data_IF_765858063313
#
_entry.id   IF_765858063313
#
_cell.length_a   1.000
_cell.length_b   1.000
_cell.length_c   1.000
_cell.angle_alpha   90.00
_cell.angle_beta   90.00
_cell.angle_gamma   90.00
#
_symmetry.space_group_name_H-M   'P 1'
#
loop_
_entity.id
_entity.type
_entity.pdbx_description
1 polymer ?
#
# COMPACT_ATOMS: atom_id res chain seq x y z
N UNK A 1 19.02 7.97 -7.21
CA UNK A 1 18.64 9.24 -8.31
C UNK A 1 19.53 9.44 -9.42
N UNK A 2 18.42 9.40 -10.70
CA UNK A 2 18.65 9.26 -11.59
C UNK A 2 19.55 10.96 -12.58
N UNK A 3 21.14 10.95 -12.47
CA UNK A 3 21.46 12.11 -13.21
C UNK A 3 22.52 11.43 -14.37
N UNK A 4 22.09 12.71 -15.41
CA UNK A 4 23.86 12.66 -16.40
C UNK A 4 24.67 13.18 -16.00
N UNK A 5 25.53 12.65 -16.06
CA UNK A 5 27.03 13.64 -15.34
C UNK A 5 27.27 14.79 -16.07
N UNK A 6 27.72 15.65 -15.24
CA UNK A 6 28.78 17.33 -15.71
C UNK A 6 27.03 18.25 -16.18
N UNK A 7 26.13 18.19 -16.12
CA UNK A 7 25.14 18.85 -16.43
C UNK A 7 23.76 19.55 -16.17
N UNK A 8 24.30 19.21 -14.59
CA UNK A 8 23.27 19.67 -13.45
C UNK A 8 21.58 19.63 -14.26
N UNK A 9 21.46 17.94 -15.50
CA UNK A 9 20.10 17.80 -15.98
C UNK A 9 20.40 16.28 -15.30
N UNK A 10 18.44 16.17 -14.71
CA UNK A 10 18.30 14.89 -14.63
C UNK A 10 17.73 14.17 -16.05
N UNK A 11 17.75 12.99 -15.96
CA UNK A 11 17.28 12.17 -17.29
C UNK A 11 16.04 11.65 -16.90
N UNK A 12 14.73 11.65 -17.62
CA UNK A 12 13.30 11.18 -17.30
C UNK A 12 13.65 9.58 -17.56
N UNK A 13 13.29 9.08 -16.51
CA UNK A 13 13.44 7.18 -16.36
C UNK A 13 12.41 6.55 -17.27
N UNK A 14 11.44 7.31 -18.15
CA UNK A 14 10.99 6.54 -19.44
C UNK A 14 11.07 7.31 -20.57
N UNK A 15 11.42 8.38 -20.67
CA UNK A 15 11.93 9.08 -22.45
C UNK A 15 13.56 8.90 -22.23
N UNK A 16 14.37 9.01 -21.22
CA UNK A 16 15.89 8.90 -21.21
C UNK A 16 16.45 10.41 -21.57
N UNK A 17 15.67 11.03 -22.09
CA UNK A 17 15.66 12.61 -22.56
C UNK A 17 16.30 13.09 -20.87
N UNK A 18 17.65 14.31 -21.30
CA UNK A 18 17.81 15.17 -20.43
C UNK A 18 16.74 16.13 -20.14
N UNK A 19 16.66 16.91 -19.23
CA UNK A 19 15.52 17.61 -18.64
C UNK A 19 16.28 18.19 -17.26
N UNK A 20 15.92 19.45 -17.34
CA UNK A 20 16.84 20.61 -15.84
C UNK A 20 15.83 20.54 -15.10
N UNK A 21 14.12 20.50 -14.79
CA UNK A 21 13.24 19.74 -14.14
C UNK A 21 12.67 18.34 -14.45
N UNK A 22 12.36 17.87 -13.42
CA UNK A 22 12.10 16.80 -13.12
C UNK A 22 11.09 16.62 -12.24
N UNK A 23 10.13 16.09 -12.21
CA UNK A 23 8.75 15.55 -11.23
C UNK A 23 9.05 14.38 -10.64
N UNK A 24 9.07 14.11 -9.51
CA UNK A 24 9.09 13.07 -8.87
C UNK A 24 7.70 12.34 -8.36
N UNK A 25 7.44 11.32 -8.89
CA UNK A 25 6.44 10.43 -9.30
C UNK A 25 6.35 9.43 -8.26
N UNK A 26 5.91 9.24 -7.03
CA UNK A 26 5.60 8.00 -6.50
C UNK A 26 5.22 6.61 -7.22
N UNK A 27 5.64 5.64 -7.05
CA UNK A 27 5.80 4.19 -7.89
C UNK A 27 4.35 3.89 -8.05
N UNK A 28 3.83 4.11 -6.61
CA UNK A 28 2.39 3.14 -6.30
C UNK A 28 1.30 4.45 -6.21
N UNK A 29 0.23 4.58 -6.01
CA UNK A 29 -0.74 5.42 -5.52
C UNK A 29 -0.70 5.37 -4.03
N UNK A 30 -1.37 6.61 -3.68
CA UNK A 30 -1.28 6.58 -1.88
C UNK A 30 -0.91 5.80 -0.83
N UNK A 31 0.75 6.03 -1.07
CA UNK A 31 1.53 5.61 0.16
C UNK A 31 1.31 5.67 1.57
N UNK A 32 0.96 5.52 2.50
CA UNK A 32 1.05 5.53 3.67
C UNK A 32 2.05 6.47 4.06
N UNK A 33 3.11 6.11 3.34
CA UNK A 33 4.28 7.45 3.75
C UNK A 33 4.85 7.63 2.16
N UNK A 34 4.91 8.77 2.02
CA UNK A 34 5.62 9.01 0.53
C UNK A 34 7.42 8.65 1.23
N UNK A 35 8.31 8.02 0.36
CA UNK A 35 9.58 7.95 0.43
C UNK A 35 10.26 8.30 -0.73
N UNK A 36 11.21 8.82 -0.60
CA UNK A 36 12.46 9.44 -1.56
C UNK A 36 12.50 8.41 -2.68
N UNK A 37 13.41 7.24 -2.07
CA UNK A 37 13.52 6.22 -2.79
C UNK A 37 12.47 5.51 -4.19
N UNK A 38 11.13 5.57 -3.58
CA UNK A 38 10.08 5.62 -4.31
C UNK A 38 9.47 6.29 -5.23
N UNK A 39 10.01 7.33 -5.77
CA UNK A 39 10.01 8.19 -6.27
C UNK A 39 10.87 8.05 -8.04
N UNK A 40 9.99 8.47 -9.02
CA UNK A 40 10.75 8.30 -10.11
C UNK A 40 11.30 9.40 -10.65
N UNK A 41 12.16 9.92 -11.34
CA UNK A 41 12.35 11.05 -11.75
C UNK A 41 11.85 11.21 -13.59
N UNK A 42 10.66 12.00 -13.37
CA UNK A 42 10.10 11.82 -15.24
C UNK A 42 10.35 13.76 -15.56
N UNK A 43 10.28 13.72 -16.68
CA UNK A 43 9.50 14.88 -17.38
C UNK A 43 8.52 15.30 -17.06
N UNK A 44 7.41 16.12 -17.65
CA UNK A 44 6.40 16.94 -17.14
C UNK A 44 5.55 15.82 -17.79
N UNK A 45 5.65 15.89 -19.17
CA UNK A 45 5.05 14.82 -20.24
C UNK A 45 4.63 13.59 -19.82
N UNK A 46 5.90 13.18 -19.42
CA UNK A 46 5.95 11.46 -18.78
C UNK A 46 5.45 11.35 -17.63
N UNK A 47 5.67 12.62 -16.94
CA UNK A 47 4.79 12.30 -15.21
C UNK A 47 3.59 12.01 -15.40
N UNK A 48 2.87 12.78 -16.78
CA UNK A 48 1.63 13.13 -16.82
C UNK A 48 0.70 11.79 -17.43
N UNK A 49 1.78 11.35 -18.41
CA UNK A 49 1.14 10.08 -19.09
C UNK A 49 1.53 8.91 -17.77
N UNK A 50 2.16 8.69 -16.98
CA UNK A 50 2.65 7.74 -15.90
C UNK A 50 1.82 7.89 -14.65
N UNK A 51 1.38 9.21 -14.50
CA UNK A 51 0.08 9.35 -13.45
C UNK A 51 -0.91 8.85 -14.05
N UNK A 52 -1.45 8.64 -15.24
CA UNK A 52 -2.75 8.38 -15.83
C UNK A 52 -2.53 6.29 -16.06
N UNK A 53 -1.51 6.27 -16.48
CA UNK A 53 -1.54 4.79 -16.26
C UNK A 53 -0.95 4.39 -14.80
N UNK A 54 -0.95 4.85 -14.08
CA UNK A 54 -0.81 4.66 -12.32
C UNK A 54 -1.92 4.33 -11.56
N UNK A 55 -2.91 5.68 -12.35
CA UNK A 55 -4.42 4.68 -12.38
C UNK A 55 -5.06 3.47 -12.48
N UNK A 56 -4.51 3.11 -13.36
CA UNK A 56 -5.54 1.62 -13.66
C UNK A 56 -4.58 0.52 -12.33
N UNK A 57 -5.31 0.15 -11.56
CA UNK A 57 -5.00 -0.78 -10.79
C UNK A 57 -4.48 -2.17 -11.13
N UNK A 58 -4.34 -2.59 -11.97
CA UNK A 58 -4.01 -4.06 -13.17
C UNK A 58 -2.56 -3.88 -13.68
N UNK A 59 -2.94 -2.41 -13.85
CA UNK A 59 -1.17 -2.19 -14.86
C UNK A 59 -0.35 -2.02 -13.59
N UNK A 60 -0.79 -1.15 -12.69
CA UNK A 60 0.39 -1.03 -11.98
C UNK A 60 0.63 -2.18 -11.08
N UNK A 61 -0.20 -2.76 -10.05
CA UNK A 61 -0.09 -4.37 -9.77
C UNK A 61 0.85 -5.02 -10.44
N UNK A 62 0.85 -5.52 -12.01
CA UNK A 62 1.57 -5.81 -12.83
C UNK A 62 3.20 -5.76 -12.45
N UNK A 63 3.32 -4.17 -12.73
CA UNK A 63 4.41 -3.50 -12.91
C UNK A 63 5.25 -3.79 -11.55
N UNK A 64 4.24 -3.57 -10.40
CA UNK A 64 4.82 -3.61 -9.07
C UNK A 64 4.95 -5.46 -8.81
N UNK A 65 4.48 -6.32 -9.31
CA UNK A 65 5.31 -7.65 -9.00
C UNK A 65 6.10 -7.78 -10.04
N UNK A 66 6.34 -7.01 -11.11
CA UNK A 66 7.37 -7.10 -11.99
C UNK A 66 8.87 -6.69 -11.22
N UNK A 67 9.03 -5.62 -10.38
CA UNK A 67 10.07 -5.00 -9.41
C UNK A 67 10.22 -5.76 -8.53
N UNK A 68 9.14 -6.60 -7.81
CA UNK A 68 9.44 -7.45 -6.69
C UNK A 68 10.22 -8.90 -7.77
N UNK A 69 10.02 -9.43 -7.96
CA UNK A 69 10.50 -10.35 -9.27
C UNK A 69 11.76 -10.49 -9.75
N UNK A 70 12.64 -9.07 -9.85
CA UNK A 70 13.54 -9.10 -10.47
C UNK A 70 14.62 -10.14 -9.81
N UNK A 71 15.13 -11.00 -10.59
CA UNK A 71 16.99 -11.51 -9.61
C UNK A 71 17.98 -10.62 -9.36
N UNK A 72 18.60 -11.06 -8.14
CA UNK A 72 19.80 -10.25 -8.01
C UNK A 72 20.56 -10.47 -9.42
N UNK A 73 20.59 -11.05 -10.24
CA UNK A 73 21.54 -10.68 -11.36
C UNK A 73 21.05 -10.37 -12.76
N UNK A 74 19.94 -9.66 -12.60
CA UNK A 74 18.65 -9.30 -13.46
C UNK A 74 19.69 -7.61 -12.53
N UNK A 75 19.51 -6.76 -11.29
CA UNK A 75 20.14 -6.24 -10.81
C UNK A 75 21.54 -5.52 -10.72
N UNK A 76 22.04 -7.12 -10.53
CA UNK A 76 23.47 -6.74 -10.61
C UNK A 76 24.09 -6.28 -11.91
N UNK A 77 24.04 -6.19 -13.08
CA UNK A 77 24.15 -5.87 -13.97
C UNK A 77 24.81 -4.96 -14.56
N UNK A 78 25.85 -4.52 -15.25
CA UNK A 78 26.47 -3.07 -15.44
C UNK A 78 25.22 -2.20 -16.24
N UNK A 79 23.85 -3.02 -17.03
CA UNK A 79 22.94 -1.91 -17.74
C UNK A 79 21.82 -1.82 -16.89
N UNK A 80 21.23 -0.56 -17.61
CA UNK A 80 20.13 0.16 -16.17
C UNK A 80 19.45 -1.19 -16.44
N UNK A 81 18.34 -1.32 -15.47
CA UNK A 81 17.08 -2.39 -15.32
C UNK A 81 15.89 -1.93 -15.86
N UNK A 82 15.40 -2.25 -16.64
CA UNK A 82 14.65 -2.27 -17.48
C UNK A 82 13.16 -2.86 -17.18
N UNK A 83 11.72 -2.12 -16.80
CA UNK A 83 10.56 -2.43 -16.33
C UNK A 83 9.24 -2.18 -16.75
N UNK A 84 8.34 -2.59 -17.46
CA UNK A 84 7.54 -2.36 -18.70
C UNK A 84 6.65 -2.24 -18.13
N UNK A 85 5.65 -0.67 -18.20
CA UNK A 85 4.44 -0.32 -17.61
C UNK A 85 3.45 0.43 -18.25
N UNK A 86 2.64 -1.07 -18.56
CA UNK A 86 1.28 -0.44 -19.78
C UNK A 86 2.10 -0.46 -21.03
N UNK A 87 1.86 0.77 -21.78
CA UNK A 87 3.01 0.63 -23.19
C UNK A 87 4.32 1.09 -23.27
N UNK A 88 4.49 1.73 -21.86
CA UNK A 88 5.90 2.63 -22.06
C UNK A 88 6.80 1.22 -21.39
N UNK A 89 8.46 1.56 -20.99
CA UNK A 89 9.11 0.77 -20.18
C UNK A 89 9.95 2.09 -19.34
N UNK A 90 9.97 1.81 -17.89
CA UNK A 90 10.64 2.65 -17.21
C UNK A 90 12.38 1.96 -16.69
N UNK A 91 12.95 2.69 -16.92
CA UNK A 91 14.25 2.65 -16.41
C UNK A 91 14.96 2.96 -15.08
N UNK A 92 16.01 2.13 -14.48
CA UNK A 92 16.60 1.88 -12.93
C UNK A 92 17.76 1.85 -13.48
N UNK A 93 18.62 2.97 -12.74
CA UNK A 93 19.94 2.31 -12.22
C UNK A 93 19.62 1.00 -10.78
N UNK A 94 20.67 0.08 -10.72
CA UNK A 94 20.69 -1.02 -10.20
C UNK A 94 20.43 -0.61 -9.02
N UNK A 95 21.29 0.50 -7.88
CA UNK A 95 21.05 0.90 -6.64
C UNK A 95 19.65 1.25 -7.11
N UNK A 96 18.98 2.20 -7.66
CA UNK A 96 17.81 2.64 -7.39
C UNK A 96 16.35 1.53 -7.28
N UNK A 97 16.73 0.75 -7.97
CA UNK A 97 15.35 -0.77 -8.14
C UNK A 97 15.98 -1.37 -7.17
N UNK A 98 17.28 -2.03 -6.76
CA UNK A 98 17.73 -2.80 -5.31
C UNK A 98 16.85 -1.67 -3.99
N UNK A 99 16.71 -0.40 -3.91
CA UNK A 99 16.18 0.20 -3.10
C UNK A 99 14.85 0.19 -2.65
N UNK A 100 13.86 0.48 -4.14
CA UNK A 100 12.70 0.02 -4.36
C UNK A 100 12.26 -1.33 -4.07
N UNK A 101 12.72 -2.39 -4.72
CA UNK A 101 12.74 -4.15 -3.90
C UNK A 101 12.45 -4.14 -2.74
N UNK A 102 13.64 -3.77 -1.75
CA UNK A 102 14.18 -3.61 -0.43
C UNK A 102 13.02 -3.26 0.58
N UNK A 103 12.77 -1.92 -0.07
CA UNK A 103 11.45 -1.09 0.47
C UNK A 103 10.23 -1.46 0.38
N UNK A 104 10.02 -2.78 -0.67
CA UNK A 104 8.51 -3.05 -0.87
C UNK A 104 8.96 -4.38 0.46
N UNK A 105 9.43 -5.24 0.14
CA UNK A 105 10.11 -6.24 1.09
C UNK A 105 9.76 -5.85 2.89
N UNK A 106 9.98 -4.90 2.53
CA UNK A 106 10.17 -3.97 4.18
C UNK A 106 8.75 -3.68 4.59
N UNK A 107 8.10 -3.19 3.74
CA UNK A 107 6.07 -2.46 3.65
C UNK A 107 5.66 -4.21 3.66
N UNK A 108 6.04 -5.09 3.17
CA UNK A 108 5.11 -6.19 2.85
C UNK A 108 5.26 -6.81 4.64
N UNK A 109 6.65 -6.75 4.91
CA UNK A 109 6.99 -7.17 6.35
C UNK A 109 6.65 -6.54 7.43
N UNK A 110 6.52 -5.16 7.37
CA UNK A 110 5.68 -4.28 8.50
C UNK A 110 4.02 -4.81 8.50
N UNK A 111 3.49 -4.97 7.31
CA UNK A 111 2.03 -5.52 7.05
C UNK A 111 1.97 -6.33 7.43
N UNK A 112 2.60 -7.63 7.32
CA UNK A 112 2.48 -9.04 8.14
C UNK A 112 2.86 -9.11 10.01
N UNK A 113 3.71 -7.73 10.17
CA UNK A 113 3.86 -7.43 11.56
C UNK A 113 2.68 -7.38 11.82
N UNK A 114 2.04 -6.15 11.24
CA UNK A 114 0.82 -5.84 12.04
C UNK A 114 -0.38 -6.66 12.03
N UNK A 115 -0.27 -7.84 11.03
CA UNK A 115 -1.32 -8.79 10.83
C UNK A 115 -1.20 -10.22 11.77
N UNK A 116 0.22 -9.96 11.76
CA UNK A 116 0.54 -11.50 12.93
C UNK A 116 0.70 -11.05 14.67
N UNK A 117 1.21 -9.47 14.82
CA UNK A 117 0.75 -8.69 16.07
C UNK A 117 -0.46 -9.10 16.59
N UNK A 118 -1.25 -9.05 15.43
CA UNK A 118 -2.78 -9.38 16.42
C UNK A 118 -3.12 -10.86 16.29
N UNK A 119 -1.96 -11.63 16.20
CA UNK A 119 -2.72 -13.27 16.32
C UNK A 119 -1.27 -13.56 17.78
N UNK A 120 -0.42 -12.96 18.08
CA UNK A 120 0.15 -13.24 19.94
C UNK A 120 -0.18 -12.79 20.90
N UNK A 121 -1.75 -13.32 21.13
CA UNK A 121 -2.24 -12.58 22.08
C UNK A 121 -3.30 -13.78 22.33
N UNK A 122 -2.74 -15.12 22.02
CA UNK A 122 -3.57 -16.68 22.91
C UNK A 122 -3.11 -17.75 22.98
N UNK A 123 -2.74 -18.22 23.83
CA UNK A 123 -1.69 -19.16 25.07
C UNK A 123 -0.75 -18.71 25.09
N UNK A 124 0.14 -18.97 26.25
CA UNK A 124 0.13 -19.70 26.91
C UNK A 124 -0.09 -19.10 28.94
N UNK A 125 -0.81 -19.28 29.22
CA UNK A 125 -1.13 -19.31 30.90
C UNK A 125 -0.08 -20.70 31.34
N UNK A 126 1.30 -20.23 32.10
CA UNK A 126 2.10 -20.61 33.03
C UNK A 126 2.82 -19.54 33.69
N UNK A 127 2.95 -19.57 34.75
CA UNK A 127 3.38 -18.92 35.92
C UNK A 127 5.30 -19.03 35.87
N UNK A 128 5.56 -17.71 36.58
CA UNK A 128 7.22 -17.68 36.84
C UNK A 128 8.22 -16.72 36.10
N UNK A 129 8.95 -15.98 36.60
CA UNK A 129 9.19 -14.69 37.38
C UNK A 129 10.38 -13.92 36.69
N UNK A 130 9.97 -12.44 37.44
CA UNK A 130 11.56 -11.83 37.04
C UNK A 130 12.40 -11.73 35.90
N UNK A 131 12.64 -11.04 35.08
CA UNK A 131 13.20 -9.24 35.65
C UNK A 131 13.43 -8.17 34.37
N UNK A 132 13.23 -6.94 35.13
CA UNK A 132 12.31 -5.82 34.70
C UNK A 132 13.74 -4.90 32.93
N UNK A 133 13.56 -3.91 32.02
CA UNK A 133 14.00 -2.69 31.89
C UNK A 133 12.66 -2.41 30.85
N UNK A 134 12.29 -0.78 31.34
CA UNK A 134 10.92 -0.38 30.42
C UNK A 134 11.19 -0.05 28.68
N UNK A 135 10.58 0.99 28.58
CA UNK A 135 10.04 1.88 27.24
C UNK A 135 9.62 1.37 25.60
N UNK A 136 8.16 1.11 25.96
CA UNK A 136 8.43 1.09 24.40
C UNK A 136 6.46 1.74 25.04
N UNK A 137 6.00 3.12 24.58
CA UNK A 137 4.88 3.63 24.59
C UNK A 137 3.80 2.67 24.10
N UNK A 138 2.71 2.42 24.81
CA UNK A 138 1.66 1.81 24.57
C UNK A 138 0.52 2.82 23.90
N UNK A 139 0.52 3.14 22.72
CA UNK A 139 -0.81 3.78 21.38
C UNK A 139 -2.30 2.88 21.24
N UNK A 140 -2.91 2.66 22.22
CA UNK A 140 -3.87 2.01 22.91
C UNK A 140 -5.03 3.12 21.62
N UNK A 141 -5.31 2.67 20.35
CA UNK A 141 -6.21 2.92 19.47
C UNK A 141 -7.59 2.63 19.32
N UNK A 142 -8.34 3.64 19.70
CA UNK A 142 -10.10 3.00 20.32
C UNK A 142 -11.06 2.60 19.53
N UNK A 143 -10.31 1.91 18.25
CA UNK A 143 -11.48 1.02 17.87
C UNK A 143 -11.66 0.28 17.71
N UNK A 144 -10.93 -0.98 18.98
CA UNK A 144 -11.38 -2.22 19.16
C UNK A 144 -12.83 -2.86 19.37
N UNK A 145 -13.51 -1.72 19.99
CA UNK A 145 -15.01 -1.48 20.69
C UNK A 145 -15.83 -2.18 19.45
N UNK A 146 -15.32 -1.93 17.77
CA UNK A 146 -16.33 -2.23 17.18
C UNK A 146 -16.33 -3.66 16.11
N UNK A 147 -15.54 -4.43 17.04
CA UNK A 147 -15.88 -6.04 17.34
C UNK A 147 -16.86 -6.44 17.39
N UNK A 148 -17.67 -5.45 18.50
CA UNK A 148 -19.05 -5.69 18.87
C UNK A 148 -20.44 -5.86 17.56
N UNK A 149 -19.67 -5.59 16.61
CA UNK A 149 -20.53 -4.91 15.31
C UNK A 149 -20.97 -6.77 15.02
N UNK A 150 -20.26 -7.14 14.76
CA UNK A 150 -20.24 -8.89 14.30
C UNK A 150 -21.36 -9.36 14.91
N UNK A 151 -22.05 -9.68 13.67
CA UNK A 151 -23.47 -10.36 13.43
C UNK A 151 -24.76 -9.55 13.90
N UNK A 152 -24.27 -8.03 14.23
CA UNK A 152 -25.28 -6.84 14.14
C UNK A 152 -26.05 -6.58 12.73
N UNK A 153 -27.31 -5.86 13.04
CA UNK A 153 -27.45 -5.77 11.29
C UNK A 153 -27.11 -3.96 11.51
N UNK A 154 -27.21 -4.41 10.13
CA UNK A 154 -26.51 -2.63 9.51
C UNK A 154 -27.19 -1.94 8.46
N UNK A 155 -27.40 -0.62 8.38
CA UNK A 155 -27.99 -0.18 7.44
C UNK A 155 -26.44 0.37 6.57
N UNK A 156 -26.29 0.29 5.55
CA UNK A 156 -25.27 0.95 4.89
C UNK A 156 -25.78 2.17 3.84
N UNK A 157 -25.30 3.33 3.97
CA UNK A 157 -26.04 4.82 2.63
C UNK A 157 -26.00 4.09 1.83
N UNK A 158 -25.04 3.64 0.63
CA UNK A 158 -24.83 3.11 -0.05
C UNK A 158 -25.48 1.96 -0.56
N UNK A 159 -24.95 0.91 -0.06
CA UNK A 159 -25.22 -0.87 0.46
C UNK A 159 -26.99 -1.29 0.44
N UNK A 160 -27.46 -0.70 1.13
CA UNK A 160 -28.54 -0.94 2.05
C UNK A 160 -28.47 -1.66 2.84
N UNK A 161 -29.69 -2.43 3.61
CA UNK A 161 -29.41 -3.45 4.74
C UNK A 161 -28.34 -4.72 5.06
N UNK A 162 -27.80 -4.76 5.89
CA UNK A 162 -26.71 -5.77 5.61
C UNK A 162 -26.53 -6.50 7.29
N UNK A 163 -26.08 -7.47 7.25
CA UNK A 163 -25.38 -7.81 8.34
C UNK A 163 -23.73 -7.96 8.68
N UNK A 164 -23.41 -7.43 9.69
CA UNK A 164 -21.62 -7.77 9.47
C UNK A 164 -21.58 -8.54 9.74
N UNK A 165 -20.29 -9.39 8.56
CA UNK A 165 -20.00 -10.40 8.95
C UNK A 165 -18.45 -10.53 9.64
N UNK A 166 -17.93 -9.55 9.58
CA UNK A 166 -16.19 -9.49 9.76
C UNK A 166 -16.18 -8.03 10.34
N UNK A 167 -15.55 -7.47 11.38
CA UNK A 167 -14.85 -6.67 11.73
C UNK A 167 -13.29 -6.92 12.32
N UNK A 168 -12.84 -6.30 11.97
CA UNK A 168 -11.03 -6.46 12.25
C UNK A 168 -10.34 -5.19 13.18
N UNK A 169 -11.25 -4.42 13.29
CA UNK A 169 -10.85 -2.77 13.78
C UNK A 169 -10.12 -1.94 12.37
N UNK A 170 -10.05 -2.09 11.41
CA UNK A 170 -9.67 -1.09 9.89
C UNK A 170 -10.77 -1.56 9.04
N UNK A 171 -11.42 -2.01 8.75
CA UNK A 171 -12.18 -2.83 7.88
C UNK A 171 -13.75 -3.30 8.62
N UNK A 172 -14.64 -3.43 7.90
CA UNK A 172 -16.23 -3.79 8.44
C UNK A 172 -16.36 -4.20 6.65
N UNK A 173 -16.67 -5.42 6.81
CA UNK A 173 -17.51 -6.65 6.06
C UNK A 173 -18.90 -7.15 6.17
N UNK A 174 -20.01 -6.59 5.39
CA UNK A 174 -21.45 -6.17 5.55
C UNK A 174 -21.69 -7.33 4.14
N UNK A 175 -22.50 -8.30 4.58
CA UNK A 175 -23.54 -9.27 3.71
C UNK A 175 -24.60 -8.36 3.60
N UNK A 176 -24.64 -7.78 2.64
CA UNK A 176 -26.30 -7.26 1.97
C UNK A 176 -27.24 -8.26 1.97
N UNK A 177 -28.29 -7.60 2.66
CA UNK A 177 -29.38 -8.82 2.58
C UNK A 177 -30.56 -7.90 1.51
N UNK A 178 -30.57 -6.54 2.00
CA UNK A 178 -31.40 -5.86 0.91
C UNK A 178 -30.78 -4.35 0.12
N UNK A 179 -31.21 -3.75 -0.67
CA UNK A 179 -30.50 -2.50 -1.86
C UNK A 179 -29.80 -3.28 -2.79
N UNK A 180 -28.85 -2.18 -3.61
CA UNK A 180 -28.39 -2.27 -4.50
C UNK A 180 -27.31 -3.16 -4.49
N UNK A 181 -26.87 -3.74 -3.30
CA UNK A 181 -25.75 -4.88 -3.33
C UNK A 181 -26.22 -6.09 -3.00
N UNK A 182 -27.61 -6.21 -2.58
CA UNK A 182 -28.31 -7.43 -1.77
C UNK A 182 -27.76 -8.89 -2.83
N UNK A 183 -27.14 -9.95 -1.88
CA UNK A 183 -26.58 -10.83 -1.64
C UNK A 183 -25.02 -10.64 -1.95
N UNK A 184 -24.74 -9.49 -2.13
CA UNK A 184 -23.10 -9.40 -1.58
C UNK A 184 -22.61 -9.41 -0.80
N UNK A 185 -20.84 -9.79 0.00
CA UNK A 185 -20.71 -9.68 0.52
C UNK A 185 -19.18 -8.36 0.42
N UNK A 186 -19.48 -7.29 1.25
CA UNK A 186 -18.72 -5.83 0.84
C UNK A 186 -17.89 -5.80 1.91
N UNK A 187 -16.44 -5.47 1.40
CA UNK A 187 -15.47 -4.98 2.86
C UNK A 187 -15.33 -3.18 2.49
N UNK A 188 -15.76 -2.78 3.75
CA UNK A 188 -15.64 -0.73 4.01
C UNK A 188 -14.74 -0.88 5.04
N UNK A 189 -13.72 0.40 4.97
CA UNK A 189 -12.91 1.07 5.49
C UNK A 189 -14.02 1.54 7.19
N UNK A 190 -13.57 1.16 7.74
CA UNK A 190 -14.34 1.22 9.66
C UNK A 190 -14.38 2.83 9.88
N UNK A 191 -12.98 3.00 9.73
CA UNK A 191 -12.60 4.53 9.76
C UNK A 191 -13.45 5.46 8.99
N UNK A 192 -13.60 5.17 7.97
CA UNK A 192 -14.28 6.11 6.83
C UNK A 192 -15.95 5.68 6.81
N UNK A 193 -16.27 4.72 7.30
CA UNK A 193 -17.64 4.26 7.33
C UNK A 193 -18.33 4.88 9.15
N UNK A 194 -17.56 5.56 9.70
CA UNK A 194 -17.70 6.09 11.07
C UNK A 194 -17.28 7.32 10.58
N UNK A 195 -16.16 7.99 10.43
CA UNK A 195 -16.11 9.60 10.23
C UNK A 195 -17.76 10.21 8.85
N UNK A 196 -17.60 9.39 8.14
CA UNK A 196 -18.80 9.53 7.11
C UNK A 196 -20.33 9.34 7.52
N UNK A 197 -20.44 8.83 8.96
CA UNK A 197 -21.25 8.20 9.36
C UNK A 197 -22.13 7.19 8.54
N UNK A 198 -21.68 6.44 7.40
CA UNK A 198 -21.73 5.09 6.27
C UNK A 198 -22.90 4.68 6.90
N UNK A 199 -22.49 3.74 8.17
CA UNK A 199 -23.31 2.65 8.69
C UNK A 199 -23.86 2.94 9.93
N UNK A 200 -24.99 2.43 10.03
CA UNK A 200 -26.14 2.89 11.11
C UNK A 200 -26.66 1.39 11.71
N UNK A 201 -26.39 1.24 12.96
CA UNK A 201 -27.13 -0.32 13.97
C UNK A 201 -28.66 -0.19 13.74
N UNK A 202 -29.25 -1.11 13.39
CA UNK A 202 -30.85 -1.02 13.10
C UNK A 202 -31.19 -2.94 14.40
#
# INVERSE_FOLDING_TARGET
MYKVDRAYKYACQMCHEAFPNVEMCQIANSPEVELDPMNLCLCPNCASEYKKMRADEYDLRYFLEDIENLSDAEIGSMDPVEVGFGNETIWFTQTHIAEIRELMALQQAADEYKDNGALSTKSSTKKEEVEADPEAEIVLSGIDVYKGYIGKKVKHKAGGTGVVSKCDGKYISIQFSTGPKAGQTVNYSLEMCLKNGLIELI
#
